data_IF_486349170733
#
_entry.id   IF_486349170733
#
_cell.length_a   1.000
_cell.length_b   1.000
_cell.length_c   1.000
_cell.angle_alpha   90.00
_cell.angle_beta   90.00
_cell.angle_gamma   90.00
#
_symmetry.space_group_name_H-M   'P 1'
#
loop_
_entity.id
_entity.type
_entity.pdbx_description
1 polymer ?
#
# COMPACT_ATOMS: atom_id res chain seq x y z
N UNK A 1 -4.12 -2.06 8.28
CA UNK A 1 -4.91 -2.94 8.27
C UNK A 1 -4.88 -3.74 6.75
N UNK A 2 -5.84 -4.97 7.08
CA UNK A 2 -5.65 -5.90 5.71
C UNK A 2 -6.84 -6.18 5.51
N UNK A 3 -7.04 -5.26 4.27
CA UNK A 3 -8.77 -5.76 3.21
C UNK A 3 -8.88 -7.43 3.83
N UNK A 4 -9.65 -7.42 4.46
CA UNK A 4 -10.23 -9.24 4.85
C UNK A 4 -11.10 -9.83 4.54
N UNK A 5 -11.72 -10.92 4.74
CA UNK A 5 -12.74 -11.57 4.55
C UNK A 5 -13.90 -10.65 5.68
N UNK A 6 -13.93 -10.33 6.89
CA UNK A 6 -14.76 -9.57 7.55
C UNK A 6 -15.30 -8.51 6.32
N UNK A 7 -14.24 -7.82 6.11
CA UNK A 7 -14.44 -6.44 5.32
C UNK A 7 -15.46 -6.49 4.41
N UNK A 8 -14.75 -7.36 3.71
CA UNK A 8 -15.22 -8.15 2.29
C UNK A 8 -16.66 -8.34 2.20
N UNK A 9 -17.22 -9.20 3.47
CA UNK A 9 -18.69 -9.77 3.62
C UNK A 9 -19.22 -8.23 3.77
N UNK A 10 -18.87 -7.52 4.60
CA UNK A 10 -19.54 -6.19 4.97
C UNK A 10 -19.55 -5.38 3.60
N UNK A 11 -19.02 -5.52 2.56
CA UNK A 11 -19.33 -4.65 1.38
C UNK A 11 -19.94 -5.19 0.72
N UNK A 12 -20.42 -6.81 0.22
CA UNK A 12 -21.39 -7.38 -0.08
C UNK A 12 -22.26 -7.32 0.40
N UNK A 13 -22.69 -7.42 1.14
CA UNK A 13 -23.95 -7.06 2.32
C UNK A 13 -24.79 -5.48 1.68
N UNK A 14 -23.28 -4.73 1.78
CA UNK A 14 -23.89 -3.04 1.20
C UNK A 14 -24.32 -3.22 -0.08
N UNK A 15 -23.35 -3.92 -0.94
CA UNK A 15 -23.67 -4.34 -2.34
C UNK A 15 -25.07 -4.87 -2.49
N UNK A 16 -25.53 -5.96 -2.32
CA UNK A 16 -26.61 -6.63 -2.44
C UNK A 16 -27.87 -5.82 -1.76
N UNK A 17 -27.85 -5.52 -0.48
CA UNK A 17 -29.24 -3.94 0.05
C UNK A 17 -29.39 -2.95 -0.69
N UNK A 18 -28.33 -2.59 -1.62
CA UNK A 18 -28.15 -1.22 -2.58
C UNK A 18 -28.61 -1.91 -3.86
N UNK A 19 -28.65 -2.97 -4.48
CA UNK A 19 -28.73 -3.29 -5.89
C UNK A 19 -28.62 -4.79 -6.36
N UNK A 20 -29.30 -5.24 -5.36
CA UNK A 20 -29.46 -6.94 -5.86
C UNK A 20 -31.16 -6.80 -6.86
N UNK A 21 -31.21 -7.90 -7.72
CA UNK A 21 -31.93 -7.73 -8.88
C UNK A 21 -31.41 -6.54 -9.52
N UNK A 22 -30.91 -5.67 -9.40
CA UNK A 22 -30.56 -4.22 -10.61
C UNK A 22 -30.15 -4.84 -11.80
N UNK A 23 -29.92 -4.29 -13.02
CA UNK A 23 -29.43 -4.04 -14.05
C UNK A 23 -28.40 -3.68 -13.98
N UNK A 24 -27.16 -4.29 -14.84
CA UNK A 24 -25.72 -3.84 -15.37
C UNK A 24 -25.52 -2.80 -16.01
N UNK A 25 -25.74 -1.32 -16.16
CA UNK A 25 -25.72 -0.30 -17.10
C UNK A 25 -24.95 0.21 -18.05
N UNK A 26 -23.64 0.19 -17.09
CA UNK A 26 -22.17 0.16 -17.14
C UNK A 26 -21.19 -0.67 -16.81
N UNK A 27 -20.14 -0.84 -17.58
CA UNK A 27 -19.11 -1.53 -17.60
C UNK A 27 -17.93 -0.78 -17.95
N UNK A 28 -17.11 -0.28 -17.35
CA UNK A 28 -15.72 0.66 -17.27
C UNK A 28 -14.58 -0.04 -17.01
N UNK A 29 -13.33 0.49 -17.87
CA UNK A 29 -12.05 0.21 -17.42
C UNK A 29 -11.27 1.85 -17.32
N UNK A 30 -11.04 2.38 -15.72
CA UNK A 30 -10.63 3.82 -16.57
C UNK A 30 -9.15 3.28 -16.13
N UNK A 31 -8.66 2.69 -16.20
CA UNK A 31 -7.03 2.48 -15.96
C UNK A 31 -7.02 1.02 -16.09
N UNK A 32 -5.62 0.17 -16.24
CA UNK A 32 -5.43 -0.97 -16.51
C UNK A 32 -5.86 -2.21 -15.69
N UNK A 33 -5.94 -2.14 -14.08
CA UNK A 33 -6.12 -2.77 -12.86
C UNK A 33 -7.40 -2.51 -12.48
N UNK A 34 -8.54 -1.55 -13.33
CA UNK A 34 -9.40 -0.85 -12.57
C UNK A 34 -10.26 -1.22 -13.13
N UNK A 35 -11.60 -1.92 -12.55
CA UNK A 35 -12.71 -1.92 -13.40
C UNK A 35 -14.13 -1.29 -12.77
N UNK A 36 -15.00 -0.25 -13.05
CA UNK A 36 -16.09 -0.17 -12.60
C UNK A 36 -17.70 -0.42 -13.11
N UNK A 37 -17.88 -0.90 -12.18
CA UNK A 37 -20.16 -0.95 -12.80
C UNK A 37 -20.86 -0.26 -12.26
N UNK A 38 -22.03 0.24 -13.27
CA UNK A 38 -22.75 0.66 -12.42
C UNK A 38 -23.83 -0.06 -13.03
N UNK A 39 -24.57 -0.47 -11.70
CA UNK A 39 -26.11 -1.23 -11.78
C UNK A 39 -26.77 -0.46 -11.20
N UNK A 40 -28.47 -0.10 -11.62
CA UNK A 40 -29.02 -0.07 -11.42
C UNK A 40 -30.28 -0.77 -11.12
N UNK A 41 -30.61 -0.37 -9.65
CA UNK A 41 -31.27 -0.86 -8.81
C UNK A 41 -32.30 -0.31 -8.48
N UNK A 42 -33.76 -0.52 -7.21
CA UNK A 42 -34.71 -0.33 -7.05
C UNK A 42 -34.30 1.58 -6.36
N UNK A 43 -33.37 1.44 -5.54
CA UNK A 43 -33.09 2.60 -4.96
C UNK A 43 -31.86 3.82 -5.95
N UNK A 44 -32.10 3.29 -7.10
CA UNK A 44 -31.24 4.24 -8.20
C UNK A 44 -29.94 3.21 -8.27
N UNK A 45 -28.97 4.51 -8.38
CA UNK A 45 -27.47 3.84 -9.17
C UNK A 45 -26.82 3.80 -7.92
N UNK A 46 -26.45 2.35 -7.88
CA UNK A 46 -25.08 2.23 -7.51
C UNK A 46 -23.85 2.21 -8.00
N UNK A 47 -22.86 2.85 -7.77
CA UNK A 47 -21.53 2.75 -8.54
C UNK A 47 -20.61 1.51 -7.82
N UNK A 48 -20.07 0.66 -8.39
CA UNK A 48 -18.87 -0.11 -7.66
C UNK A 48 -18.10 -0.19 -8.37
N UNK A 49 -16.66 0.30 -7.50
CA UNK A 49 -15.41 0.80 -7.95
C UNK A 49 -14.72 -1.01 -7.25
N UNK A 50 -13.89 -1.30 -8.53
CA UNK A 50 -13.04 -2.71 -8.25
C UNK A 50 -11.16 -2.14 -8.99
N UNK A 51 -10.78 -2.39 -7.64
CA UNK A 51 -9.55 -2.31 -7.91
C UNK A 51 -8.32 -3.23 -7.48
N UNK A 52 -8.12 -3.87 -8.85
CA UNK A 52 -6.78 -5.34 -8.58
C UNK A 52 -5.32 -4.62 -8.56
N UNK A 53 -4.71 -3.13 -8.38
CA UNK A 53 -3.67 -2.64 -8.43
C UNK A 53 -3.13 -3.59 -7.11
N UNK A 54 -1.73 -3.87 -7.28
CA UNK A 54 -1.15 -4.36 -6.53
C UNK A 54 -0.67 -3.62 -5.18
N UNK A 55 -0.89 -2.15 -5.07
CA UNK A 55 -1.00 -1.38 -4.04
C UNK A 55 -1.86 -1.27 -3.27
N UNK A 56 -3.42 -1.19 -4.07
CA UNK A 56 -4.42 -1.00 -3.16
C UNK A 56 -5.07 -1.64 -3.98
N UNK A 57 -5.54 -2.61 -4.11
CA UNK A 57 -6.53 -3.65 -4.20
C UNK A 57 -7.82 -3.71 -3.42
N UNK A 58 -9.03 -3.01 -4.07
CA UNK A 58 -10.10 -2.98 -2.83
C UNK A 58 -11.85 -3.27 -4.04
N UNK A 59 -12.25 -3.04 -3.46
CA UNK A 59 -13.70 -2.99 -4.07
C UNK A 59 -14.73 -2.12 -2.69
N UNK A 60 -15.21 -1.49 -3.26
CA UNK A 60 -16.00 -0.24 -2.78
C UNK A 60 -17.44 0.33 -3.59
N UNK A 61 -18.71 0.80 -2.53
CA UNK A 61 -19.57 1.35 -3.17
C UNK A 61 -19.19 3.06 -3.35
N UNK A 62 -19.19 3.57 -5.00
CA UNK A 62 -18.44 4.89 -4.75
C UNK A 62 -19.48 6.24 -4.92
N UNK A 63 -19.58 7.47 -4.67
CA UNK A 63 -20.36 8.54 -4.74
C UNK A 63 -19.67 8.76 -6.26
N UNK A 64 -18.92 8.73 -6.98
CA UNK A 64 -18.45 9.11 -8.26
C UNK A 64 -17.48 8.12 -8.69
N UNK A 65 -17.42 7.49 -9.80
CA UNK A 65 -16.41 7.06 -10.16
C UNK A 65 -15.28 7.95 -11.72
N UNK A 66 -14.31 7.19 -11.14
CA UNK A 66 -13.16 8.08 -12.40
C UNK A 66 -13.86 8.01 -14.06
N UNK A 67 -13.01 9.18 -14.84
CA UNK A 67 -13.53 8.42 -16.01
C UNK A 67 -12.40 7.85 -16.78
N UNK A 68 -13.38 7.13 -17.78
CA UNK A 68 -12.90 5.69 -18.57
C UNK A 68 -12.30 6.56 -19.65
N UNK A 69 -11.35 6.09 -20.52
CA UNK A 69 -10.94 6.83 -21.49
C UNK A 69 -11.86 6.12 -22.65
N UNK A 70 -11.79 7.13 -23.40
CA UNK A 70 -12.81 6.73 -24.95
C UNK A 70 -12.64 5.43 -25.64
N UNK A 71 -11.50 4.76 -25.47
CA UNK A 71 -11.43 3.40 -26.21
C UNK A 71 -11.50 2.57 -25.44
N UNK A 72 -12.37 1.70 -25.46
CA UNK A 72 -12.20 0.21 -23.87
C UNK A 72 -11.29 -0.74 -24.73
N UNK A 73 -10.75 -1.09 -23.16
CA UNK A 73 -9.63 -2.50 -23.75
C UNK A 73 -10.74 -3.52 -23.86
N UNK A 74 -10.20 -4.76 -24.65
CA UNK A 74 -10.86 -5.83 -25.01
C UNK A 74 -11.17 -6.76 -24.09
N UNK A 75 -10.94 -6.61 -22.81
CA UNK A 75 -11.32 -6.90 -21.43
C UNK A 75 -12.51 -6.46 -21.09
N UNK A 76 -12.50 -5.17 -20.97
CA UNK A 76 -13.94 -4.19 -21.03
C UNK A 76 -14.79 -4.68 -21.80
N UNK A 77 -14.63 -4.89 -23.06
CA UNK A 77 -15.49 -5.24 -24.20
C UNK A 77 -15.76 -6.68 -23.77
N UNK A 78 -15.18 -7.73 -23.53
CA UNK A 78 -16.27 -8.51 -23.25
C UNK A 78 -17.29 -8.69 -21.84
N UNK A 79 -16.68 -7.65 -20.86
CA UNK A 79 -17.50 -7.49 -20.05
C UNK A 79 -19.04 -6.79 -20.22
N UNK A 80 -18.78 -5.98 -21.54
CA UNK A 80 -19.59 -5.63 -21.49
C UNK A 80 -20.66 -6.48 -22.48
N UNK A 81 -20.10 -7.20 -23.32
CA UNK A 81 -21.07 -8.18 -24.09
C UNK A 81 -21.66 -9.27 -22.79
N UNK A 82 -20.94 -9.75 -22.01
CA UNK A 82 -21.55 -10.88 -21.14
C UNK A 82 -22.21 -10.46 -20.09
N UNK A 83 -22.08 -9.09 -19.50
CA UNK A 83 -22.41 -8.19 -17.86
C UNK A 83 -23.42 -7.07 -18.42
N UNK A 84 -23.29 -6.36 -19.69
CA UNK A 84 -23.95 -5.47 -20.21
C UNK A 84 -25.90 -5.80 -20.21
N UNK A 85 -26.46 -4.71 -19.53
CA UNK A 85 -28.12 -5.36 -19.12
C UNK A 85 -28.54 -5.99 -18.69
N UNK A 86 -27.17 -6.93 -18.35
CA UNK A 86 -27.72 -8.56 -17.31
C UNK A 86 -28.07 -7.83 -16.10
N UNK A 87 -28.77 -8.68 -15.49
CA UNK A 87 -29.44 -8.40 -13.95
C UNK A 87 -28.27 -9.27 -12.80
N UNK A 88 -27.85 -8.44 -11.93
CA UNK A 88 -26.87 -8.78 -10.93
C UNK A 88 -28.58 -9.39 -9.76
N UNK A 89 -27.98 -10.77 -9.91
CA UNK A 89 -28.54 -12.01 -9.24
C UNK A 89 -28.31 -11.83 -7.38
N UNK A 90 -27.42 -11.76 -7.28
CA UNK A 90 -26.39 -11.74 -5.62
C UNK A 90 -25.28 -11.68 -6.41
N UNK A 91 -24.69 -11.14 -5.21
CA UNK A 91 -23.24 -11.13 -4.84
C UNK A 91 -22.82 -12.19 -3.95
N UNK A 92 -21.48 -13.37 -4.00
CA UNK A 92 -21.33 -14.25 -2.78
C UNK A 92 -19.91 -14.15 -2.49
N UNK A 93 -19.54 -14.63 -1.46
CA UNK A 93 -18.20 -14.45 -1.03
C UNK A 93 -17.93 -16.06 -1.19
N UNK A 94 -17.03 -16.68 -1.97
CA UNK A 94 -16.43 -18.41 -2.02
C UNK A 94 -15.60 -18.31 -0.60
N UNK A 95 -15.87 -19.41 0.12
CA UNK A 95 -14.89 -19.70 1.05
C UNK A 95 -14.80 -18.96 2.87
N UNK A 96 -15.64 -17.80 2.42
CA UNK A 96 -14.70 -16.54 3.22
C UNK A 96 -13.77 -15.88 3.08
N UNK A 97 -13.45 -16.15 2.00
CA UNK A 97 -12.50 -15.08 1.67
C UNK A 97 -12.17 -14.15 0.84
N UNK A 98 -11.42 -13.56 0.35
CA UNK A 98 -11.14 -11.83 -0.03
C UNK A 98 -11.60 -12.15 -1.46
N UNK A 99 -12.66 -13.17 -1.79
CA UNK A 99 -13.07 -13.34 -3.16
C UNK A 99 -14.70 -12.13 -2.94
N UNK A 100 -14.87 -11.98 -3.95
CA UNK A 100 -16.26 -11.74 -4.70
C UNK A 100 -16.91 -12.27 -5.91
N UNK A 101 -17.75 -12.89 -5.65
CA UNK A 101 -18.67 -13.55 -6.95
C UNK A 101 -19.82 -12.81 -7.24
N UNK A 102 -19.59 -12.00 -8.56
CA UNK A 102 -21.12 -11.50 -8.79
C UNK A 102 -21.49 -11.98 -9.75
N UNK A 103 -22.61 -12.98 -9.64
CA UNK A 103 -24.03 -13.52 -10.18
C UNK A 103 -24.29 -12.86 -10.82
N UNK A 104 -24.27 -12.66 -12.57
CA UNK A 104 -25.61 -12.16 -13.28
C UNK A 104 -26.26 -12.87 -13.77
N UNK A 105 -27.26 -12.85 -14.29
CA UNK A 105 -28.29 -13.33 -15.43
C UNK A 105 -28.38 -12.64 -16.66
N UNK A 106 -27.86 -13.24 -17.91
CA UNK A 106 -28.00 -12.53 -19.03
C UNK A 106 -28.36 -13.61 -19.80
N UNK A 107 -28.92 -12.71 -21.33
CA UNK A 107 -29.54 -13.58 -22.40
C UNK A 107 -28.60 -13.98 -23.31
N UNK A 108 -28.25 -15.72 -23.29
CA UNK A 108 -27.32 -15.89 -24.42
C UNK A 108 -27.63 -15.43 -25.87
N UNK A 109 -26.88 -16.10 -26.55
CA UNK A 109 -26.97 -15.36 -28.08
C UNK A 109 -28.21 -16.20 -28.96
N UNK A 110 -28.76 -17.30 -28.13
CA UNK A 110 -29.74 -18.56 -28.59
C UNK A 110 -31.10 -17.55 -27.94
N UNK A 111 -30.58 -16.67 -27.14
CA UNK A 111 -31.91 -16.27 -26.25
C UNK A 111 -32.52 -16.91 -24.88
N UNK A 112 -31.37 -17.85 -24.38
CA UNK A 112 -31.64 -18.26 -23.14
C UNK A 112 -31.11 -17.62 -22.20
N UNK A 113 -31.52 -17.64 -20.98
CA UNK A 113 -31.06 -17.64 -19.66
C UNK A 113 -29.61 -17.99 -19.37
N UNK A 114 -28.86 -17.48 -18.91
CA UNK A 114 -27.49 -18.24 -18.71
C UNK A 114 -27.11 -17.39 -17.58
N UNK A 115 -26.06 -18.15 -16.73
CA UNK A 115 -25.78 -17.16 -15.21
C UNK A 115 -24.04 -17.18 -16.29
N UNK A 116 -23.65 -15.47 -15.40
CA UNK A 116 -21.85 -15.25 -15.41
C UNK A 116 -21.51 -14.87 -14.51
N UNK A 117 -20.69 -15.55 -13.98
CA UNK A 117 -20.23 -14.79 -12.99
C UNK A 117 -18.61 -13.89 -12.80
N UNK A 118 -18.75 -12.72 -12.43
CA UNK A 118 -17.60 -12.25 -12.38
C UNK A 118 -16.74 -12.38 -11.10
N UNK A 119 -15.90 -12.39 -10.83
CA UNK A 119 -14.89 -12.93 -10.00
C UNK A 119 -13.63 -12.34 -9.25
N UNK A 120 -13.73 -11.37 -8.69
CA UNK A 120 -13.06 -10.67 -8.10
C UNK A 120 -12.06 -11.08 -6.73
N UNK A 121 -10.32 -11.13 -6.85
CA UNK A 121 -9.84 -11.50 -5.93
C UNK A 121 -8.65 -10.25 -5.38
N UNK A 122 -9.06 -10.47 -4.25
CA UNK A 122 -8.55 -9.09 -3.56
C UNK A 122 -6.81 -9.86 -2.68
N UNK A 123 -6.11 -10.31 -3.19
CA UNK A 123 -4.92 -10.96 -3.00
C UNK A 123 -3.72 -9.99 -2.96
N UNK A 124 -3.81 -8.59 -2.88
CA UNK A 124 -2.47 -7.98 -3.46
C UNK A 124 -1.64 -7.92 -4.61
N UNK A 125 -0.51 -8.69 -4.65
CA UNK A 125 0.51 -8.61 -6.01
C UNK A 125 -1.18 -9.68 -6.99
N UNK A 126 -1.04 -10.50 -6.79
CA UNK A 126 -2.39 -11.76 -7.09
C UNK A 126 -3.43 -11.36 -7.08
N UNK A 127 -4.01 -10.31 -6.74
CA UNK A 127 -5.34 -9.40 -7.19
C UNK A 127 -5.89 -9.50 -8.32
N UNK A 128 -6.96 -9.87 -9.07
CA UNK A 128 -7.31 -10.39 -10.07
C UNK A 128 -8.72 -10.23 -10.62
N UNK A 129 -9.63 -10.58 -11.60
CA UNK A 129 -10.95 -9.77 -11.96
C UNK A 129 -10.81 -11.25 -13.66
N UNK A 130 -11.57 -12.33 -12.83
CA UNK A 130 -12.02 -13.08 -14.17
C UNK A 130 -13.58 -13.15 -14.45
N UNK A 131 -13.86 -13.47 -15.40
CA UNK A 131 -15.13 -13.54 -16.00
C UNK A 131 -15.59 -15.21 -16.35
N UNK A 132 -16.35 -15.81 -15.69
CA UNK A 132 -16.18 -16.97 -16.02
C UNK A 132 -18.28 -17.61 -16.44
N UNK A 133 -18.43 -18.71 -17.21
CA UNK A 133 -19.51 -19.20 -17.23
C UNK A 133 -20.18 -19.83 -16.12
N UNK A 134 -21.78 -20.42 -16.40
CA UNK A 134 -22.28 -20.94 -15.50
C UNK A 134 -21.48 -22.00 -15.19
N UNK A 135 -20.60 -22.86 -15.34
CA UNK A 135 -20.01 -23.96 -15.12
C UNK A 135 -18.83 -23.72 -14.47
N UNK A 136 -18.63 -22.16 -14.31
CA UNK A 136 -16.80 -21.53 -13.67
C UNK A 136 -16.10 -21.98 -14.79
N UNK A 137 -16.01 -21.87 -15.78
CA UNK A 137 -15.04 -22.27 -16.90
C UNK A 137 -14.61 -20.69 -17.29
N UNK A 138 -13.84 -20.56 -17.07
CA UNK A 138 -12.76 -18.97 -17.42
C UNK A 138 -13.44 -18.53 -18.99
N UNK A 139 -13.79 -17.34 -19.13
CA UNK A 139 -14.01 -16.82 -20.34
C UNK A 139 -12.79 -15.86 -20.58
N UNK A 140 -12.63 -14.99 -19.70
CA UNK A 140 -11.05 -14.19 -19.30
C UNK A 140 -10.97 -14.05 -18.28
N UNK A 141 -9.53 -13.17 -18.09
CA UNK A 141 -9.33 -12.55 -16.87
C UNK A 141 -8.41 -12.00 -17.26
N UNK A 142 -8.08 -10.57 -16.45
CA UNK A 142 -8.03 -9.00 -16.59
C UNK A 142 -6.10 -9.42 -16.17
N UNK A 143 -5.52 -10.48 -15.84
CA UNK A 143 -4.31 -10.90 -15.26
C UNK A 143 -4.38 -12.23 -15.59
N UNK A 144 -3.82 -12.42 -16.92
CA UNK A 144 -3.55 -14.17 -17.35
C UNK A 144 -2.82 -14.66 -16.50
N UNK A 145 -2.87 -15.93 -15.97
CA UNK A 145 -1.80 -16.98 -15.09
C UNK A 145 -1.13 -18.46 -16.09
N UNK A 146 -0.85 -18.43 -16.93
CA UNK A 146 0.19 -18.94 -17.81
C UNK A 146 0.96 -20.25 -16.90
N UNK A 147 0.96 -21.13 -17.36
CA UNK A 147 2.26 -22.28 -16.53
C UNK A 147 3.71 -22.01 -16.22
N UNK A 148 3.78 -21.65 -17.37
CA UNK A 148 5.35 -20.45 -17.21
C UNK A 148 5.59 -19.26 -16.45
N UNK A 149 4.38 -18.96 -16.34
CA UNK A 149 4.28 -17.66 -15.19
C UNK A 149 3.79 -18.18 -13.99
N UNK A 150 2.94 -19.24 -13.99
CA UNK A 150 2.87 -19.99 -12.67
C UNK A 150 4.22 -20.28 -12.31
N UNK A 151 5.12 -21.49 -12.92
CA UNK A 151 6.27 -21.69 -12.28
C UNK A 151 7.26 -20.98 -11.86
N UNK A 152 6.93 -19.20 -12.56
CA UNK A 152 8.06 -18.73 -12.37
C UNK A 152 7.71 -17.60 -11.02
N UNK A 153 6.60 -17.48 -10.21
CA UNK A 153 5.67 -17.19 -9.40
C UNK A 153 5.91 -17.92 -7.94
N UNK A 154 6.42 -19.53 -8.32
CA UNK A 154 6.54 -20.52 -7.29
C UNK A 154 8.32 -20.33 -6.89
N UNK A 155 8.67 -19.40 -5.90
CA UNK A 155 9.56 -19.15 -4.97
C UNK A 155 9.55 -19.70 -3.57
N UNK A 156 9.44 -21.38 -3.40
CA UNK A 156 9.83 -21.50 -2.40
C UNK A 156 8.52 -22.49 -1.37
N UNK A 157 7.22 -22.60 -2.03
CA UNK A 157 6.67 -23.85 -1.56
C UNK A 157 6.28 -25.08 -2.19
N UNK A 158 5.49 -26.12 -2.20
CA UNK A 158 5.20 -27.42 -3.32
C UNK A 158 3.65 -26.82 -3.60
N UNK A 159 3.21 -25.84 -3.80
CA UNK A 159 2.13 -24.99 -4.25
C UNK A 159 1.83 -25.50 -5.56
N UNK A 160 1.11 -26.45 -6.47
CA UNK A 160 0.44 -26.77 -7.70
C UNK A 160 0.42 -24.84 -8.17
N UNK A 161 0.92 -24.64 -8.98
CA UNK A 161 0.80 -23.42 -9.84
C UNK A 161 -0.73 -23.70 -10.61
N UNK A 162 -1.41 -22.63 -9.74
CA UNK A 162 -3.24 -22.12 -10.31
C UNK A 162 -2.77 -21.69 -11.62
N UNK A 163 -3.45 -21.91 -12.92
CA UNK A 163 -4.19 -21.36 -14.15
C UNK A 163 -5.50 -20.69 -14.27
N UNK A 164 -4.96 -19.22 -14.84
CA UNK A 164 -6.11 -18.58 -14.59
C UNK A 164 -5.94 -18.05 -16.53
N UNK A 165 -6.46 -18.93 -17.28
CA UNK A 165 -6.57 -18.36 -18.66
C UNK A 165 -8.09 -18.96 -19.43
N UNK A 166 -8.69 -18.78 -20.05
CA UNK A 166 -9.77 -19.13 -20.99
C UNK A 166 -9.82 -20.70 -21.10
N UNK A 167 -11.22 -21.01 -21.04
CA UNK A 167 -11.82 -22.41 -21.43
C UNK A 167 -11.17 -23.32 -20.20
N UNK A 168 -10.09 -22.95 -19.12
CA UNK A 168 -10.02 -23.48 -17.56
C UNK A 168 -11.19 -23.16 -16.96
N UNK A 169 -11.69 -24.31 -15.84
CA UNK A 169 -12.13 -24.10 -14.99
C UNK A 169 -11.44 -23.47 -14.04
N UNK A 170 -12.92 -22.49 -13.08
CA UNK A 170 -11.88 -21.69 -12.61
C UNK A 170 -11.94 -22.44 -11.02
N UNK A 171 -10.90 -22.28 -10.18
CA UNK A 171 -10.82 -22.69 -8.86
C UNK A 171 -9.99 -21.81 -7.63
N UNK A 172 -11.33 -21.87 -7.04
CA UNK A 172 -10.62 -20.40 -5.57
C UNK A 172 -9.27 -20.61 -5.40
N UNK A 173 -8.99 -19.49 -4.51
CA UNK A 173 -7.04 -19.50 -4.18
C UNK A 173 -7.53 -20.71 -3.59
N UNK A 174 -6.37 -21.37 -3.48
CA UNK A 174 -6.65 -22.69 -1.89
C UNK A 174 -6.47 -21.58 -0.60
N UNK A 175 -7.66 -21.90 0.51
CA UNK A 175 -7.77 -21.72 1.24
C UNK A 175 -7.10 -22.04 2.19
N UNK A 176 -5.62 -22.46 2.16
CA UNK A 176 -4.44 -22.41 3.39
C UNK A 176 -5.42 -23.25 4.52
N UNK A 177 -5.91 -24.77 4.34
CA UNK A 177 -6.49 -25.57 5.68
C UNK A 177 -6.85 -24.85 6.44
N UNK A 178 -7.65 -23.81 5.91
CA UNK A 178 -8.72 -22.64 7.11
C UNK A 178 -10.08 -23.25 7.05
N UNK A 179 -10.83 -22.93 7.90
CA UNK A 179 -12.40 -23.45 8.44
C UNK A 179 -13.09 -22.59 8.16
N UNK A 180 -14.31 -22.26 7.11
CA UNK A 180 -14.84 -21.31 6.99
C UNK A 180 -15.34 -20.91 7.95
N UNK A 181 -15.28 -19.61 9.04
CA UNK A 181 -15.51 -19.39 10.46
C UNK A 181 -17.51 -18.78 10.45
N UNK A 182 -18.01 -18.87 9.36
CA UNK A 182 -19.83 -18.65 9.26
C UNK A 182 -20.42 -20.10 8.98
N UNK A 183 -19.87 -20.73 8.11
CA UNK A 183 -20.05 -22.35 8.05
C UNK A 183 -20.17 -23.23 9.00
N UNK A 184 -18.57 -23.31 9.08
CA UNK A 184 -18.09 -24.69 10.03
C UNK A 184 -17.75 -24.39 11.62
N UNK A 185 -17.84 -22.91 11.80
CA UNK A 185 -17.27 -22.63 13.45
C UNK A 185 -18.42 -23.30 14.62
N UNK A 186 -17.52 -24.50 15.54
CA UNK A 186 -18.36 -25.13 17.10
C UNK A 186 -17.65 -25.27 17.74
N UNK A 187 -17.68 -25.49 19.19
CA UNK A 187 -16.87 -26.13 20.48
C UNK A 187 -16.10 -26.87 19.62
N UNK A 188 -16.77 -27.94 18.71
CA UNK A 188 -15.97 -28.82 18.65
C UNK A 188 -14.78 -28.34 17.58
N UNK A 189 -14.91 -27.72 16.60
CA UNK A 189 -13.77 -27.23 15.74
C UNK A 189 -12.85 -26.20 16.72
N UNK A 190 -12.86 -25.40 17.69
CA UNK A 190 -12.61 -25.12 18.16
C UNK A 190 -11.42 -25.68 19.01
N UNK A 191 -12.18 -26.64 19.64
CA UNK A 191 -11.01 -27.73 20.56
C UNK A 191 -9.94 -28.67 20.03
N UNK A 192 -10.67 -28.43 18.76
CA UNK A 192 -9.85 -29.69 17.54
C UNK A 192 -8.81 -29.09 16.77
N UNK A 193 -8.96 -28.25 16.33
CA UNK A 193 -8.29 -26.99 15.54
C UNK A 193 -7.75 -26.05 15.68
N UNK A 194 -7.88 -24.87 16.80
CA UNK A 194 -7.11 -24.07 17.37
C UNK A 194 -6.31 -24.64 18.67
N UNK A 195 -7.16 -25.09 19.49
CA UNK A 195 -6.80 -25.41 20.94
C UNK A 195 -5.40 -26.49 20.59
N UNK A 196 -5.77 -27.05 19.77
CA UNK A 196 -4.37 -28.38 19.38
C UNK A 196 -3.08 -27.64 19.00
N UNK A 197 -3.09 -26.26 18.28
CA UNK A 197 -1.82 -25.60 18.13
C UNK A 197 -1.19 -25.24 18.81
N UNK A 198 0.34 -24.92 18.27
CA UNK A 198 1.88 -24.59 19.17
C UNK A 198 1.98 -22.93 19.06
N UNK A 199 1.85 -22.09 19.69
CA UNK A 199 2.70 -20.87 19.62
C UNK A 199 1.57 -19.98 19.89
N UNK A 200 1.91 -18.41 19.64
CA UNK A 200 0.96 -17.79 20.02
C UNK A 200 -0.52 -17.86 19.47
N UNK A 201 -1.24 -17.34 20.71
CA UNK A 201 -2.88 -17.55 20.61
C UNK A 201 -3.44 -17.26 19.55
N UNK A 202 -2.90 -15.47 18.89
CA UNK A 202 -2.99 -14.74 17.51
C UNK A 202 -2.93 -15.57 16.26
N UNK A 203 -1.77 -16.07 16.21
CA UNK A 203 -1.48 -17.16 15.02
C UNK A 203 -2.29 -17.98 14.88
N UNK A 204 -2.62 -18.89 16.02
CA UNK A 204 -3.77 -19.97 16.01
C UNK A 204 -5.09 -19.49 15.45
N UNK A 205 -5.70 -18.20 15.93
CA UNK A 205 -6.96 -17.70 15.51
C UNK A 205 -6.77 -17.11 14.04
N UNK A 206 -5.76 -16.48 13.61
CA UNK A 206 -5.80 -16.48 12.14
C UNK A 206 -5.69 -17.05 11.28
N UNK A 207 -4.86 -18.34 12.03
CA UNK A 207 -4.12 -19.26 10.94
C UNK A 207 -5.18 -20.47 10.85
N UNK A 208 -6.02 -20.52 11.41
CA UNK A 208 -7.07 -21.72 11.31
C UNK A 208 -8.11 -21.22 10.94
N UNK A 209 -9.16 -19.85 11.08
CA UNK A 209 -9.80 -19.11 10.36
C UNK A 209 -9.90 -18.33 8.97
N UNK A 210 -10.48 -18.86 8.16
CA UNK A 210 -10.61 -18.03 7.14
C UNK A 210 -11.42 -16.66 7.11
N UNK A 211 -10.93 -15.60 6.33
CA UNK A 211 -10.95 -14.35 6.66
C UNK A 211 -10.79 -13.43 7.32
N UNK A 212 -10.54 -13.77 8.66
CA UNK A 212 -9.63 -13.38 9.70
C UNK A 212 -8.02 -12.43 9.28
N UNK A 213 -7.91 -11.40 9.09
CA UNK A 213 -6.77 -10.52 9.56
C UNK A 213 -6.44 -10.96 10.98
N UNK A 214 -4.55 -10.83 11.03
CA UNK A 214 -4.11 -10.49 12.18
C UNK A 214 -4.38 -9.71 13.11
N UNK A 215 -4.85 -9.22 12.68
CA UNK A 215 -5.00 -7.67 13.82
C UNK A 215 -6.92 -7.76 13.97
N UNK A 216 -7.44 -8.23 13.07
CA UNK A 216 -8.84 -9.07 13.65
C UNK A 216 -8.77 -10.10 15.28
N UNK A 217 -7.33 -11.04 14.82
CA UNK A 217 -7.42 -11.83 15.42
C UNK A 217 -7.17 -11.52 17.14
N UNK A 218 -6.01 -9.78 16.91
CA UNK A 218 -5.51 -9.52 17.79
C UNK A 218 -6.59 -8.53 18.88
N UNK A 219 -7.58 -8.37 17.78
CA UNK A 219 -8.87 -8.19 18.57
C UNK A 219 -9.89 -8.71 19.08
N UNK A 220 -9.77 -9.92 18.76
CA UNK A 220 -10.85 -11.43 19.69
C UNK A 220 -10.00 -11.33 20.64
N UNK A 221 -9.44 -11.67 20.97
CA UNK A 221 -7.63 -12.48 21.94
C UNK A 221 -8.00 -11.50 22.77
N UNK A 222 -7.82 -9.47 22.41
CA UNK A 222 -7.80 -8.11 23.35
C UNK A 222 -9.54 -8.54 24.00
N UNK A 223 -10.40 -9.03 23.39
CA UNK A 223 -11.91 -8.80 23.58
C UNK A 223 -12.19 -10.44 24.72
N UNK A 224 -11.44 -11.22 24.47
CA UNK A 224 -11.15 -12.33 25.36
C UNK A 224 -10.63 -12.31 26.74
N UNK A 225 -10.05 -10.91 26.90
CA UNK A 225 -8.66 -10.13 28.51
C UNK A 225 -7.79 -11.06 28.09
N UNK A 226 -7.14 -11.56 26.88
CA UNK A 226 -5.67 -12.53 26.53
C UNK A 226 -4.87 -11.34 26.31
N UNK A 227 -3.96 -11.56 27.13
CA UNK A 227 -2.28 -11.11 26.62
C UNK A 227 -2.05 -11.80 25.56
N UNK A 228 -2.56 -11.15 24.06
CA UNK A 228 -1.64 -11.79 22.83
C UNK A 228 -0.73 -12.50 22.54
N UNK A 229 0.20 -12.04 23.46
CA UNK A 229 1.76 -13.08 23.77
C UNK A 229 1.84 -14.08 24.68
N UNK A 230 1.01 -14.43 24.91
CA UNK A 230 0.37 -15.67 25.65
C UNK A 230 0.61 -16.95 24.62
N UNK A 231 1.25 -17.86 24.83
CA UNK A 231 1.28 -19.58 24.07
C UNK A 231 -0.16 -20.00 24.50
N UNK A 232 -0.82 -20.91 23.52
CA UNK A 232 -2.02 -21.49 23.88
C UNK A 232 -2.18 -22.68 24.99
N UNK A 233 -1.00 -23.39 25.15
CA UNK A 233 -0.45 -24.11 26.30
C UNK A 233 -0.18 -23.55 27.65
N UNK A 234 -0.66 -22.01 27.65
CA UNK A 234 -0.22 -21.14 28.92
C UNK A 234 -2.08 -20.78 29.37
N UNK A 235 -3.33 -20.92 28.41
CA UNK A 235 -4.27 -20.65 28.76
C UNK A 235 -4.89 -21.34 29.94
N UNK A 236 -5.31 -20.40 30.91
CA UNK A 236 -6.33 -21.47 31.60
C UNK A 236 -7.89 -21.43 31.01
N UNK A 237 -8.38 -22.46 31.75
CA UNK A 237 -10.14 -23.04 31.05
C UNK A 237 -11.02 -21.79 30.66
N UNK A 238 -11.04 -20.87 31.59
CA UNK A 238 -11.37 -19.68 31.48
C UNK A 238 -11.36 -18.67 30.40
N UNK A 239 -10.07 -18.85 30.47
CA UNK A 239 -9.35 -17.71 29.34
C UNK A 239 -9.87 -18.82 27.66
N UNK A 240 -9.90 -19.82 27.63
CA UNK A 240 -10.30 -20.64 26.70
C UNK A 240 -11.63 -20.47 26.31
N UNK A 241 -12.42 -20.66 27.51
CA UNK A 241 -13.92 -20.18 27.15
C UNK A 241 -13.90 -18.96 26.82
N UNK A 242 -13.75 -17.78 27.33
CA UNK A 242 -13.68 -16.69 26.69
C UNK A 242 -13.30 -16.28 25.68
N UNK A 243 -12.12 -17.00 25.34
CA UNK A 243 -11.46 -17.02 23.69
C UNK A 243 -12.48 -17.47 22.72
N UNK A 244 -13.82 -18.95 23.08
CA UNK A 244 -14.43 -19.21 22.38
C UNK A 244 -15.55 -18.23 22.05
N UNK A 245 -15.79 -17.79 23.56
CA UNK A 245 -17.26 -16.46 23.19
C UNK A 245 -17.11 -15.70 22.55
N UNK A 246 -15.30 -14.71 22.46
CA UNK A 246 -15.32 -13.71 21.71
C UNK A 246 -14.99 -14.36 19.94
N UNK A 247 -15.08 -14.91 19.80
CA UNK A 247 -15.09 -15.68 18.23
C UNK A 247 -16.43 -15.45 17.82
N UNK A 248 -16.79 -16.58 18.56
CA UNK A 248 -18.52 -17.17 18.50
C UNK A 248 -19.32 -15.75 18.66
N UNK A 249 -19.33 -14.72 19.17
CA UNK A 249 -20.05 -13.15 19.30
C UNK A 249 -19.51 -12.90 18.16
N UNK A 250 -18.17 -12.95 17.22
CA UNK A 250 -18.02 -11.94 16.04
C UNK A 250 -18.41 -12.64 14.96
N UNK A 251 -18.40 -14.28 15.13
CA UNK A 251 -19.14 -14.50 13.82
C UNK A 251 -20.65 -14.49 14.11
N UNK A 252 -21.38 -14.36 14.87
CA UNK A 252 -22.67 -14.26 14.97
C UNK A 252 -22.94 -12.37 14.16
N UNK A 253 -22.12 -11.53 15.02
CA UNK A 253 -22.29 -10.12 14.21
C UNK A 253 -22.43 -10.23 12.47
N UNK A 254 -21.44 -11.04 12.33
CA UNK A 254 -21.14 -11.55 10.55
C UNK A 254 -22.14 -12.32 10.02
N UNK A 255 -23.07 -13.25 10.53
CA UNK A 255 -24.09 -13.97 10.24
C UNK A 255 -25.42 -13.18 10.11
N UNK A 256 -25.27 -11.82 11.15
CA UNK A 256 -26.48 -11.08 11.30
C UNK A 256 -26.47 -10.08 10.34
N UNK A 257 -25.40 -9.86 9.90
CA UNK A 257 -25.01 -8.68 9.09
C UNK A 257 -24.53 -7.47 10.00
N UNK A 258 -24.51 -7.23 11.50
CA UNK A 258 -24.48 -6.60 12.30
C UNK A 258 -23.01 -5.73 12.14
N UNK A 259 -23.01 -4.74 11.08
CA UNK A 259 -21.55 -4.72 10.96
C UNK A 259 -21.81 -3.31 11.33
N UNK A 260 -20.24 -2.40 12.24
CA UNK A 260 -20.20 -1.41 12.84
C UNK A 260 -18.66 -0.70 12.28
N UNK A 261 -18.48 -0.56 11.56
CA UNK A 261 -17.72 0.17 10.45
C UNK A 261 -16.95 0.77 11.79
N UNK A 262 -15.78 0.89 11.72
CA UNK A 262 -15.13 1.80 12.52
C UNK A 262 -13.04 2.32 11.79
N UNK A 263 -12.82 3.16 12.29
CA UNK A 263 -11.66 3.97 12.47
C UNK A 263 -11.19 4.08 13.55
N UNK A 264 -9.53 3.03 13.75
CA UNK A 264 -8.74 2.97 14.85
C UNK A 264 -7.69 4.77 14.57
N UNK A 265 -7.66 4.89 15.50
CA UNK A 265 -6.86 6.27 15.40
C UNK A 265 -5.93 5.94 16.41
N UNK A 266 -4.39 6.21 16.28
CA UNK A 266 -3.32 6.17 16.98
C UNK A 266 -2.48 7.69 16.91
N UNK A 267 -2.39 8.76 17.39
CA UNK A 267 -1.42 9.83 18.04
C UNK A 267 -2.51 10.89 17.01
N UNK A 268 -3.98 10.52 17.29
CA UNK A 268 -4.31 11.79 15.98
C UNK A 268 -4.31 11.31 14.21
N UNK A 269 -4.14 10.05 14.55
CA UNK A 269 -3.81 9.64 12.94
C UNK A 269 -4.17 8.43 13.07
N UNK A 270 -5.10 8.05 11.80
CA UNK A 270 -5.97 6.93 11.63
C UNK A 270 -4.79 5.65 10.79
N UNK A 271 -4.35 4.70 11.83
CA UNK A 271 -3.81 3.70 11.89
C UNK A 271 -4.54 2.31 10.81
N UNK A 272 -6.23 2.31 11.45
CA UNK A 272 -6.56 0.62 11.36
C UNK A 272 -8.15 1.12 11.02
N UNK A 273 -8.62 -0.08 10.67
CA UNK A 273 -10.06 0.20 9.88
C UNK A 273 -10.94 -1.20 9.78
N UNK A 274 -11.37 -1.16 10.11
CA UNK A 274 -12.47 -2.57 10.45
C UNK A 274 -13.95 -2.39 10.41
N UNK A 275 -14.94 -3.36 9.63
CA UNK A 275 -16.11 -3.56 9.45
C UNK A 275 -16.85 -3.88 11.23
N UNK A 276 -16.18 -4.21 11.67
CA UNK A 276 -16.75 -4.58 13.29
C UNK A 276 -16.04 -3.83 14.41
N UNK A 277 -16.00 -3.26 15.44
CA UNK A 277 -15.52 -2.41 16.64
C UNK A 277 -13.91 -3.38 16.80
N UNK A 278 -12.84 -2.09 16.74
CA UNK A 278 -11.46 -2.44 17.49
C UNK A 278 -10.99 -2.00 18.68
N UNK A 279 -11.90 -2.58 19.61
CA UNK A 279 -11.66 -2.18 20.95
C UNK A 279 -10.58 -2.35 21.93
N UNK A 280 -9.65 -2.93 21.09
CA UNK A 280 -7.95 -2.94 21.42
C UNK A 280 -7.32 -1.54 21.79
N UNK A 281 -8.08 -0.84 20.45
CA UNK A 281 -7.70 0.82 20.18
C UNK A 281 -8.46 1.47 21.36
N UNK A 282 -8.30 2.66 22.27
CA UNK A 282 -8.87 3.88 22.99
C UNK A 282 -9.87 3.86 22.58
N UNK A 283 -10.90 4.38 22.80
CA UNK A 283 -12.21 5.33 22.93
C UNK A 283 -12.42 6.37 21.60
N UNK A 284 -11.30 6.43 21.27
CA UNK A 284 -11.28 8.01 20.10
C UNK A 284 -11.16 7.15 18.55
N UNK A 285 -12.08 5.61 18.78
CA UNK A 285 -12.26 4.95 17.66
C UNK A 285 -14.36 5.60 17.36
N UNK A 286 -13.40 6.53 15.92
CA UNK A 286 -14.74 7.61 15.53
C UNK A 286 -15.73 6.49 15.18
N UNK A 287 -16.72 6.14 15.83
CA UNK A 287 -17.81 5.89 15.40
C UNK A 287 -18.61 7.02 15.09
N UNK A 288 -19.15 7.06 13.59
CA UNK A 288 -19.78 8.42 12.67
C UNK A 288 -20.63 9.35 13.70
N UNK A 289 -20.14 10.44 13.79
CA UNK A 289 -20.61 11.23 14.19
C UNK A 289 -21.89 11.94 13.51
N UNK A 290 -23.13 11.85 13.46
CA UNK A 290 -24.15 12.52 13.31
C UNK A 290 -23.94 12.45 11.86
N UNK A 291 -25.75 11.36 10.78
CA UNK A 291 -26.25 12.17 9.51
C UNK A 291 -25.56 11.20 8.25
N UNK A 292 -26.01 10.07 8.86
CA UNK A 292 -26.02 9.25 7.00
C UNK A 292 -24.95 8.64 5.87
N UNK A 293 -23.61 9.10 6.27
CA UNK A 293 -22.74 8.44 4.94
C UNK A 293 -21.70 7.77 6.06
N UNK A 294 -21.13 7.28 7.32
CA UNK A 294 -20.34 6.88 7.68
C UNK A 294 -20.52 5.42 8.39
N UNK A 295 -21.98 5.08 8.01
CA UNK A 295 -22.66 3.66 8.84
C UNK A 295 -22.06 2.59 7.70
N UNK A 296 -22.12 3.24 6.27
CA UNK A 296 -21.27 2.06 5.63
C UNK A 296 -19.65 1.58 5.30
N UNK A 297 -19.17 0.58 5.14
CA UNK A 297 -17.85 0.37 5.09
C UNK A 297 -17.14 0.83 3.19
N UNK A 298 -18.24 1.07 2.94
CA UNK A 298 -17.94 1.37 1.34
C UNK A 298 -17.31 3.39 1.98
N UNK A 299 -18.29 3.96 2.23
CA UNK A 299 -17.84 5.32 2.84
C UNK A 299 -16.46 5.07 3.76
N UNK A 300 -16.55 4.61 4.43
CA UNK A 300 -15.67 4.95 5.57
C UNK A 300 -13.84 3.95 4.88
N UNK A 301 -13.80 3.34 3.95
CA UNK A 301 -12.94 3.18 2.86
C UNK A 301 -12.59 4.33 1.96
N UNK A 302 -13.17 5.00 1.44
CA UNK A 302 -12.98 6.39 0.68
C UNK A 302 -12.27 7.14 1.24
N UNK A 303 -13.44 7.51 3.13
CA UNK A 303 -12.52 8.12 4.11
C UNK A 303 -11.11 8.27 4.32
N UNK A 304 -10.72 6.63 4.60
CA UNK A 304 -9.58 6.52 5.34
C UNK A 304 -8.35 6.67 4.42
N UNK A 305 -8.73 6.03 3.12
CA UNK A 305 -7.43 6.12 1.88
C UNK A 305 -7.41 7.41 1.81
N UNK A 306 -8.28 8.65 1.34
CA UNK A 306 -8.03 9.74 1.26
C UNK A 306 -7.62 10.51 2.08
N UNK A 307 -7.80 10.06 3.31
CA UNK A 307 -6.57 10.90 4.30
C UNK A 307 -5.36 10.46 4.58
N UNK A 308 -5.34 9.10 4.21
CA UNK A 308 -4.08 8.19 4.12
C UNK A 308 -3.00 8.84 2.84
N UNK A 309 -3.93 8.73 2.11
CA UNK A 309 -3.25 9.38 1.26
C UNK A 309 -2.60 10.66 0.68
N UNK A 310 -3.52 11.77 1.35
CA UNK A 310 -2.78 13.19 1.95
C UNK A 310 -1.69 12.66 2.63
N UNK A 311 -1.93 12.00 3.87
CA UNK A 311 -0.90 11.85 5.25
C UNK A 311 0.63 11.48 3.62
N UNK A 312 0.52 10.47 3.30
CA UNK A 312 1.54 9.66 2.45
C UNK A 312 1.99 10.97 1.43
N UNK A 313 1.56 11.13 0.69
CA UNK A 313 1.70 12.64 -0.44
C UNK A 313 2.43 13.43 0.33
N UNK A 314 2.31 14.50 1.39
CA UNK A 314 2.60 14.97 2.23
C UNK A 314 4.22 15.00 2.58
N UNK A 315 3.90 13.35 3.69
CA UNK A 315 5.39 12.73 3.76
C UNK A 315 6.77 12.77 2.78
N UNK A 316 5.85 12.28 1.28
CA UNK A 316 7.06 11.74 0.39
C UNK A 316 7.17 13.55 -0.26
N UNK A 317 6.13 14.38 -0.57
CA UNK A 317 6.78 15.97 -0.86
C UNK A 317 7.79 15.97 0.02
N UNK A 318 7.62 16.21 1.48
CA UNK A 318 8.36 16.79 2.92
C UNK A 318 9.47 16.08 2.41
N UNK A 319 9.75 14.63 2.13
CA UNK A 319 11.07 14.07 2.26
C UNK A 319 11.86 14.69 0.92
N UNK A 320 11.21 14.83 -0.88
CA UNK A 320 11.70 14.67 -1.61
C UNK A 320 12.12 16.84 -1.33
N UNK A 321 11.86 17.47 -0.59
CA UNK A 321 11.95 18.89 -0.43
C UNK A 321 13.20 19.03 0.74
N UNK A 322 13.42 18.26 1.61
CA UNK A 322 14.64 17.89 2.64
C UNK A 322 15.92 17.59 2.07
N UNK A 323 15.59 16.66 0.87
CA UNK A 323 16.89 16.17 0.61
C UNK A 323 17.41 17.45 -0.83
N UNK A 324 16.40 18.44 -1.20
CA UNK A 324 16.79 19.49 -2.13
C UNK A 324 17.84 20.30 -0.78
N UNK A 325 17.00 20.81 0.10
CA UNK A 325 17.50 21.57 1.44
C UNK A 325 19.11 21.02 1.76
N UNK A 326 18.97 19.98 1.63
CA UNK A 326 20.06 19.14 2.07
C UNK A 326 21.50 19.03 1.22
N UNK A 327 20.80 18.85 -0.29
CA UNK A 327 22.60 18.99 -1.49
C UNK A 327 22.19 20.87 -1.32
N UNK A 328 21.43 21.76 -1.20
CA UNK A 328 22.12 23.33 -1.34
C UNK A 328 23.05 23.82 0.18
N UNK A 329 22.50 23.55 0.89
CA UNK A 329 23.70 23.28 2.43
C UNK A 329 24.65 22.65 2.16
N UNK A 330 24.75 21.37 1.83
CA UNK A 330 25.97 20.82 1.66
C UNK A 330 26.91 21.67 0.46
N UNK A 331 26.11 21.87 -0.58
CA UNK A 331 27.01 23.17 -1.58
C UNK A 331 27.49 23.53 -1.20
N UNK A 332 26.87 24.95 -0.25
CA UNK A 332 27.00 26.27 0.32
C UNK A 332 28.03 26.03 1.13
N UNK A 333 28.04 24.90 2.24
CA UNK A 333 28.81 24.72 2.87
C UNK A 333 30.33 24.53 2.58
N UNK A 334 30.65 23.50 1.52
CA UNK A 334 31.93 23.29 0.61
C UNK A 334 32.04 24.65 0.54
N UNK A 335 31.02 25.42 -0.49
CA UNK A 335 31.98 26.70 -1.29
C UNK A 335 31.95 27.92 -0.16
N UNK A 336 31.72 27.95 0.98
CA UNK A 336 32.48 28.36 2.44
C UNK A 336 33.62 27.96 2.56
N UNK A 337 34.03 26.95 2.84
CA UNK A 337 34.97 26.20 3.18
C UNK A 337 36.22 26.62 2.28
N UNK A 338 35.64 26.55 0.93
CA UNK A 338 36.83 26.81 -0.08
C UNK A 338 37.04 27.78 -0.12
N UNK A 339 36.19 29.33 0.14
CA UNK A 339 36.42 30.77 0.26
C UNK A 339 37.13 31.01 1.42
N UNK A 340 37.03 30.28 2.66
CA UNK A 340 37.92 30.41 3.70
C UNK A 340 39.38 29.93 2.97
N UNK A 341 39.40 28.86 2.62
CA UNK A 341 40.65 28.40 2.42
C UNK A 341 40.79 29.64 1.16
N UNK A 342 40.91 30.15 0.46
CA UNK A 342 41.24 31.07 -0.27
C UNK A 342 41.61 32.57 0.74
N UNK A 343 40.66 33.22 1.28
CA UNK A 343 41.14 33.69 2.26
C UNK A 343 42.40 33.73 3.10
N UNK A 344 42.29 32.69 3.50
CA UNK A 344 43.39 32.55 4.29
C UNK A 344 44.74 32.19 3.49
N UNK A 345 44.62 32.25 2.27
CA UNK A 345 46.20 31.94 1.04
C UNK A 345 45.82 33.26 0.52
N UNK A 346 45.73 34.11 1.33
CA UNK A 346 45.89 35.94 0.74
C UNK A 346 46.52 36.50 1.92
N UNK A 347 46.66 35.95 3.04
CA UNK A 347 47.26 36.53 4.56
C UNK A 347 48.67 37.02 3.85
N UNK A 348 48.92 36.33 3.01
CA UNK A 348 50.44 36.67 2.29
C UNK A 348 50.73 37.43 1.50
N UNK A 349 49.59 38.17 0.34
CA UNK A 349 49.38 38.93 -0.07
C UNK A 349 50.16 40.25 -0.07
N UNK A 350 51.04 40.99 1.47
CA UNK A 350 51.54 42.13 1.69
C UNK A 350 52.85 42.11 1.41
N UNK A 351 52.89 40.45 1.95
CA UNK A 351 54.37 40.06 1.77
C UNK A 351 54.65 40.08 0.56
N UNK A 352 54.47 39.23 0.06
CA UNK A 352 54.71 39.06 -2.01
C UNK A 352 54.72 40.62 -2.50
N UNK A 353 53.47 41.36 -2.57
CA UNK A 353 53.75 42.36 -2.61
C UNK A 353 54.63 43.70 -2.32
N UNK A 354 55.11 43.14 -1.15
CA UNK A 354 56.49 43.95 -0.62
C UNK A 354 57.29 43.13 -1.22
N UNK A 355 57.73 41.78 -1.70
CA UNK A 355 59.43 41.38 -2.11
C UNK A 355 58.89 41.68 -3.46
N UNK A 356 57.68 41.73 -4.41
CA UNK A 356 57.83 42.48 -5.91
C UNK A 356 58.33 44.02 -5.92
N UNK A 357 57.96 44.84 -4.41
CA UNK A 357 58.86 46.22 -4.72
C UNK A 357 60.45 46.26 -4.54
N UNK A 358 60.81 45.84 -3.48
CA UNK A 358 62.01 45.79 -3.77
C UNK A 358 62.57 45.08 -4.50
N UNK A 359 62.09 43.93 -5.15
CA UNK A 359 62.94 43.25 -6.48
C UNK A 359 62.74 44.27 -7.74
N UNK A 360 62.12 44.98 -7.76
CA UNK A 360 61.93 45.71 -8.33
C UNK A 360 62.80 47.18 -8.44
N UNK A 361 63.13 47.38 -6.83
CA UNK A 361 64.28 48.54 -6.39
C UNK A 361 65.73 48.12 -6.92
N UNK A 362 65.68 46.75 -6.19
CA UNK A 362 67.03 46.24 -6.21
C UNK A 362 68.09 45.20 -6.53
N UNK A 363 67.13 44.71 -7.57
CA UNK A 363 67.06 43.67 -8.43
C UNK A 363 68.03 44.09 -9.46
N UNK A 364 68.12 45.20 -10.11
CA UNK A 364 69.03 45.61 -10.95
C UNK A 364 70.36 45.15 -10.98
N UNK A 365 71.19 44.47 -9.34
CA UNK A 365 72.24 44.16 -9.44
C UNK A 365 72.30 42.62 -9.04
N UNK A 366 71.40 41.34 -9.16
CA UNK A 366 71.53 40.36 -9.25
C UNK A 366 71.63 39.67 -10.02
N UNK A 367 72.74 38.78 -10.26
CA UNK A 367 72.64 37.88 -11.32
C UNK A 367 71.34 36.55 -11.65
N UNK A 368 71.24 35.93 -12.64
CA UNK A 368 70.12 35.09 -13.15
C UNK A 368 70.51 34.08 -12.61
N UNK A 369 69.45 33.18 -12.02
CA UNK A 369 69.62 31.96 -11.37
C UNK A 369 69.98 31.65 -9.91
N UNK A 370 70.24 33.26 -9.43
CA UNK A 370 70.14 33.61 -7.57
C UNK A 370 69.34 32.28 -7.28
N UNK A 371 69.22 31.51 -5.74
CA UNK A 371 67.91 31.43 -5.17
C UNK A 371 67.54 32.11 -3.65
N UNK A 372 68.21 33.59 -3.77
CA UNK A 372 67.79 34.30 -3.20
C UNK A 372 68.06 36.02 -2.63
N UNK A 373 67.30 37.24 -2.74
CA UNK A 373 68.24 38.67 -2.17
C UNK A 373 67.82 39.07 -1.31
N UNK A 374 69.00 39.08 -0.26
CA UNK A 374 68.90 39.93 1.19
C UNK A 374 68.88 41.33 0.47
N UNK A 375 68.39 42.08 1.08
CA UNK A 375 67.95 43.98 0.70
C UNK A 375 67.23 44.15 1.96
N UNK A 376 68.11 45.72 2.19
CA UNK A 376 67.08 46.58 3.05
C UNK A 376 65.79 46.50 2.97
N UNK A 377 64.42 46.06 4.15
CA UNK A 377 63.55 46.83 3.68
C UNK A 377 63.05 48.19 3.95
N UNK A 378 62.69 49.51 2.87
CA UNK A 378 62.60 50.76 2.95
C UNK A 378 61.38 50.78 3.68
N UNK A 379 60.63 50.18 4.15
CA UNK A 379 59.18 50.26 4.82
C UNK A 379 59.82 50.37 6.60
N UNK A 380 60.26 49.63 6.96
CA UNK A 380 60.69 49.24 8.05
C UNK A 380 62.64 49.00 8.85
N UNK A 381 63.22 49.25 7.69
CA UNK A 381 64.36 49.59 8.01
C UNK A 381 65.11 48.39 8.63
N UNK A 382 64.70 46.86 7.83
CA UNK A 382 65.06 45.68 8.41
C UNK A 382 65.52 45.22 7.51
N UNK A 383 66.65 43.87 7.41
CA UNK A 383 67.01 43.48 6.58
C UNK A 383 66.05 42.16 5.89
N UNK A 384 65.60 41.94 5.30
CA UNK A 384 64.57 41.01 4.42
C UNK A 384 65.52 39.80 3.39
N UNK A 385 64.89 38.88 3.24
CA UNK A 385 65.89 37.91 2.45
C UNK A 385 64.60 37.25 1.68
N UNK A 386 64.41 37.45 0.48
CA UNK A 386 63.39 37.37 -0.41
C UNK A 386 63.93 35.80 -1.35
N UNK A 387 63.14 35.03 -1.36
CA UNK A 387 63.63 33.91 -2.08
C UNK A 387 63.35 34.29 -3.10
N UNK A 388 64.12 33.72 -4.75
CA UNK A 388 64.01 33.98 -6.12
C UNK A 388 63.62 32.12 -6.63
N UNK A 389 62.76 32.20 -7.72
CA UNK A 389 62.90 31.16 -8.59
C UNK A 389 64.22 30.92 -9.70
N UNK A 390 64.82 30.09 -9.60
CA UNK A 390 66.37 30.01 -10.82
C UNK A 390 65.75 30.31 -11.74
N UNK A 391 64.56 29.80 -12.49
CA UNK A 391 64.39 29.22 -13.76
C UNK A 391 63.37 30.58 -14.17
N UNK A 392 63.58 32.03 -13.80
CA UNK A 392 62.56 32.73 -13.81
C UNK A 392 63.75 33.85 -13.71
N UNK A 393 63.65 35.18 -14.54
CA UNK A 393 64.81 36.01 -14.83
C UNK A 393 63.97 37.35 -13.48
N UNK A 394 64.90 38.03 -13.21
CA UNK A 394 64.58 38.57 -11.75
C UNK A 394 63.50 39.85 -12.31
N UNK A 395 63.03 39.77 -13.08
CA UNK A 395 61.67 40.73 -13.47
C UNK A 395 60.50 39.95 -13.79
N UNK A 396 60.53 38.51 -13.79
CA UNK A 396 59.46 37.47 -13.73
C UNK A 396 59.42 36.96 -11.93
N UNK A 397 60.00 37.02 -11.73
CA UNK A 397 59.88 36.87 -10.06
C UNK A 397 59.89 38.35 -9.26
N UNK A 398 59.71 39.33 -10.07
CA UNK A 398 58.81 40.49 -9.24
C UNK A 398 57.45 40.60 -9.59
#
# INVERSE_FOLDING_TARGET
MAYDGIVVSSIIKEINDACNGGRCLKVQQPEAEVITLTIKGFKGQTKIYISVNASLPIVYIADKLPVAPLQAPAFCMLLRKHLGNGRLITVKQPGFDRVFDFVFEHMDEMGDISERHLIVEIMGRQSNVILADSDYLILDCLKRVTPDLSLALETNDDKKARILFPGKEYIAPDSQDKINPVEDFSRDTFDSLIMTKTGPVVKAVFGTLSGFSKAFAEEVVFRAGIDGRKSLGELSESEKSGLYEAIQDSIKDIKEGNYSPCIAYVDGIPKDYHSLPLTMYNADTFVGEDGDSNHLMSSLLVYFYSNKQKTINIRAKSQDMRKILQGAVERTSRKLDLQRQQLSSTEDRDKYRIYGELLNTYGYNVADGEESLTCVNYYDNQEITIPLDKDLSIRENS
#
